data_IF_304619146823
#
_entry.id   IF_304619146823
#
_cell.length_a   1.000
_cell.length_b   1.000
_cell.length_c   1.000
_cell.angle_alpha   90.00
_cell.angle_beta   90.00
_cell.angle_gamma   90.00
#
_symmetry.space_group_name_H-M   'P 1'
#
loop_
_entity.id
_entity.type
_entity.pdbx_description
1 polymer ?
#
# COMPACT_ATOMS: atom_id res chain seq x y z
N UNK A 1 -12.79 -6.58 -22.11
CA UNK A 1 -12.10 -6.44 -20.71
C UNK A 1 -11.01 -6.60 -20.73
N UNK A 2 -10.08 -5.61 -20.06
CA UNK A 2 -9.12 -5.92 -19.66
C UNK A 2 -8.78 -6.88 -18.57
N UNK A 3 -7.44 -7.59 -18.35
CA UNK A 3 -7.21 -8.55 -17.33
C UNK A 3 -6.34 -7.62 -16.20
N UNK A 4 -6.83 -7.42 -14.72
CA UNK A 4 -5.98 -6.86 -13.86
C UNK A 4 -5.06 -7.91 -14.04
N UNK A 5 -3.83 -7.73 -13.72
CA UNK A 5 -2.31 -8.54 -13.31
C UNK A 5 -2.22 -7.84 -11.91
N UNK A 6 -1.98 -8.57 -11.26
CA UNK A 6 -1.01 -8.24 -10.30
C UNK A 6 0.86 -9.06 -9.88
N UNK A 7 1.40 -7.93 -9.65
CA UNK A 7 2.69 -8.30 -9.66
C UNK A 7 3.29 -7.59 -8.44
N UNK A 8 4.62 -7.22 -8.22
CA UNK A 8 5.78 -6.80 -7.51
C UNK A 8 6.95 -6.15 -8.10
N UNK A 9 6.52 -5.59 -9.25
CA UNK A 9 7.75 -4.79 -10.07
C UNK A 9 7.61 -3.01 -9.99
N UNK A 10 8.33 -2.45 -9.51
CA UNK A 10 8.27 -1.15 -9.37
C UNK A 10 8.38 -0.50 -10.72
N UNK A 11 8.29 -1.61 -11.61
CA UNK A 11 8.95 -1.02 -13.02
C UNK A 11 7.66 -0.20 -14.15
N UNK A 12 8.16 0.52 -14.76
CA UNK A 12 6.92 0.90 -15.56
C UNK A 12 6.08 1.92 -14.94
N UNK A 13 6.16 2.08 -13.75
CA UNK A 13 5.24 3.23 -13.24
C UNK A 13 5.02 4.60 -13.28
N UNK A 14 3.67 5.01 -13.80
CA UNK A 14 3.73 6.54 -14.08
C UNK A 14 3.59 7.04 -12.47
N UNK A 15 4.47 7.09 -11.86
CA UNK A 15 4.19 7.64 -10.94
C UNK A 15 3.02 9.02 -10.54
N UNK A 16 3.33 10.43 -11.58
CA UNK A 16 2.10 11.11 -11.36
C UNK A 16 0.95 10.62 -11.74
N UNK A 17 0.50 9.90 -12.14
CA UNK A 17 -1.20 9.28 -12.69
C UNK A 17 -1.31 8.64 -11.66
N UNK A 18 -0.36 8.18 -11.07
CA UNK A 18 -0.70 6.98 -9.10
C UNK A 18 -0.93 7.62 -8.25
N UNK A 19 -0.65 8.84 -8.34
CA UNK A 19 -0.56 9.98 -7.10
C UNK A 19 -2.17 10.95 -7.54
N UNK A 20 -2.11 11.09 -8.99
CA UNK A 20 -3.97 11.94 -8.65
C UNK A 20 -4.76 11.07 -8.74
N UNK A 21 -4.96 9.34 -9.24
CA UNK A 21 -5.68 8.61 -8.50
C UNK A 21 -5.63 8.57 -7.29
N UNK A 22 -4.59 8.38 -6.49
CA UNK A 22 -4.57 8.33 -4.96
C UNK A 22 -5.66 9.62 -4.48
N UNK A 23 -5.60 10.25 -4.94
CA UNK A 23 -5.83 12.19 -4.67
C UNK A 23 -7.17 12.03 -4.68
N UNK A 24 -7.87 11.37 -6.31
CA UNK A 24 -9.32 10.96 -6.82
C UNK A 24 -9.96 10.69 -5.27
N UNK A 25 -9.46 9.42 -5.11
CA UNK A 25 -9.76 8.40 -4.21
C UNK A 25 -9.70 9.38 -2.41
N UNK A 26 -8.85 10.18 -2.34
CA UNK A 26 -8.92 11.03 -0.92
C UNK A 26 -7.57 10.04 -0.41
N UNK A 27 -7.08 9.46 -1.16
CA UNK A 27 -6.10 8.17 -0.40
C UNK A 27 -4.44 8.69 -0.64
N UNK A 28 -4.29 9.67 -1.27
CA UNK A 28 -2.55 10.12 -0.98
C UNK A 28 -1.99 11.09 0.18
N UNK A 29 -2.89 10.90 0.70
CA UNK A 29 -2.32 11.44 2.34
C UNK A 29 -1.49 13.06 2.26
N UNK A 30 -0.80 13.26 1.24
CA UNK A 30 -0.26 14.94 1.12
C UNK A 30 0.95 14.58 0.69
N UNK A 31 1.47 12.93 0.35
CA UNK A 31 2.56 12.81 -0.51
C UNK A 31 2.74 13.53 -1.65
N UNK A 32 4.06 14.28 -2.35
CA UNK A 32 4.59 14.36 -3.72
C UNK A 32 4.65 12.99 -4.24
N UNK A 33 4.21 13.35 -5.69
CA UNK A 33 4.85 11.75 -6.64
C UNK A 33 6.35 11.03 -5.99
N UNK A 34 7.25 12.01 -5.96
CA UNK A 34 8.57 11.32 -5.76
C UNK A 34 8.22 10.69 -4.74
N UNK A 35 7.84 11.38 -3.23
CA UNK A 35 7.65 11.01 -2.30
C UNK A 35 6.61 9.52 -2.08
N UNK A 36 5.98 9.29 -2.90
CA UNK A 36 5.46 7.79 -2.93
C UNK A 36 5.96 7.42 -3.55
N UNK A 37 6.54 7.05 -4.76
CA UNK A 37 7.69 6.79 -5.26
C UNK A 37 8.62 5.80 -4.57
N UNK A 38 9.53 7.03 -3.29
CA UNK A 38 10.38 6.56 -2.96
C UNK A 38 9.56 5.36 -1.84
N UNK A 39 8.45 5.89 -1.01
CA UNK A 39 8.15 5.28 0.09
C UNK A 39 7.76 3.67 -0.67
N UNK A 40 7.38 3.29 -1.73
CA UNK A 40 7.28 1.95 -2.30
C UNK A 40 8.42 1.25 -2.54
N UNK A 41 10.20 2.41 -3.13
CA UNK A 41 11.19 1.73 -3.89
C UNK A 41 11.96 1.02 -1.87
N UNK A 42 11.45 1.96 -0.88
CA UNK A 42 12.45 1.46 0.41
C UNK A 42 11.54 0.60 1.08
N UNK A 43 9.94 -0.07 0.38
CA UNK A 43 9.47 -1.14 1.38
C UNK A 43 10.40 -2.42 1.11
N UNK A 44 10.28 -3.24 1.93
CA UNK A 44 10.98 -4.42 1.52
C UNK A 44 10.34 -5.64 0.63
N UNK A 45 8.68 -5.45 0.47
CA UNK A 45 7.78 -6.00 -0.14
C UNK A 45 6.83 -4.79 -0.94
N UNK A 46 6.16 -5.05 -2.46
CA UNK A 46 5.58 -4.28 -2.55
C UNK A 46 4.59 -5.30 -3.56
N UNK A 47 3.17 -4.96 -4.12
CA UNK A 47 2.56 -5.17 -4.99
C UNK A 47 1.88 -4.54 -5.76
N UNK A 48 1.01 -4.49 -6.63
CA UNK A 48 0.41 -3.26 -7.39
C UNK A 48 -0.23 -4.54 -8.51
N UNK A 49 -1.97 -3.42 -8.93
CA UNK A 49 -2.27 -4.31 -9.97
C UNK A 49 -2.69 -3.41 -11.08
N UNK A 50 -2.52 -3.74 -12.24
CA UNK A 50 -2.53 -3.25 -12.91
C UNK A 50 -3.80 -3.93 -14.09
N UNK A 51 -3.66 -2.61 -15.21
CA UNK A 51 -5.13 -2.85 -16.17
C UNK A 51 -4.28 -1.94 -17.18
N UNK A 52 -4.05 -2.80 -18.14
CA UNK A 52 -2.89 -2.37 -18.79
C UNK A 52 -1.81 -1.41 -18.57
N UNK A 53 -1.21 -0.39 -18.62
CA UNK A 53 -0.11 0.46 -18.07
C UNK A 53 -0.43 1.39 -16.88
N UNK A 54 -2.18 1.30 -16.50
CA UNK A 54 -2.56 1.89 -15.39
C UNK A 54 -2.60 0.99 -14.01
N UNK A 55 -1.96 1.93 -12.76
CA UNK A 55 -2.09 1.03 -11.63
C UNK A 55 -3.74 1.25 -11.34
N UNK A 56 -3.67 0.28 -10.83
CA UNK A 56 -5.18 0.21 -10.27
C UNK A 56 -5.44 -0.08 -8.81
N UNK A 57 -3.89 -0.48 -7.95
CA UNK A 57 -4.01 -1.07 -6.88
C UNK A 57 -2.43 -0.71 -6.62
N UNK A 58 -2.34 -0.91 -5.41
CA UNK A 58 -1.15 -1.08 -4.54
C UNK A 58 -1.21 -1.43 -3.24
N UNK A 59 0.08 -1.61 -2.73
CA UNK A 59 0.19 -2.49 -1.26
C UNK A 59 1.69 -2.33 -0.72
N UNK A 60 1.45 -2.07 0.23
CA UNK A 60 3.18 -2.11 0.71
C UNK A 60 3.58 -2.69 1.99
N UNK A 61 4.74 -3.54 1.97
CA UNK A 61 4.81 -4.50 3.20
C UNK A 61 6.11 -3.94 3.60
N UNK A 62 6.17 -3.42 5.12
CA UNK A 62 7.41 -3.15 5.66
C UNK A 62 7.92 -4.26 6.79
N UNK A 63 9.14 -4.74 6.75
CA UNK A 63 9.22 -6.24 7.00
C UNK A 63 10.76 -6.17 7.57
N UNK A 64 11.28 -6.26 8.79
CA UNK A 64 12.50 -6.84 9.41
C UNK A 64 13.35 -7.94 8.36
N UNK A 65 12.71 -9.07 8.04
CA UNK A 65 12.93 -10.23 7.74
C UNK A 65 13.07 -11.21 8.47
N UNK A 66 12.26 -11.23 10.28
CA UNK A 66 12.71 -12.03 11.20
C UNK A 66 10.95 -11.91 12.05
N UNK A 67 10.71 -11.50 12.34
CA UNK A 67 9.24 -11.48 13.19
C UNK A 67 8.62 -10.23 12.93
N UNK A 68 8.75 -9.04 12.65
CA UNK A 68 7.61 -8.10 12.13
C UNK A 68 7.30 -7.31 11.05
N UNK A 69 6.23 -7.40 10.74
CA UNK A 69 6.01 -6.63 9.59
C UNK A 69 4.83 -5.29 9.73
N UNK A 70 4.49 -4.93 8.57
CA UNK A 70 3.55 -4.00 8.75
C UNK A 70 2.69 -3.51 7.54
N UNK A 71 1.69 -3.62 7.41
CA UNK A 71 1.19 -3.54 6.02
C UNK A 71 0.82 -2.26 5.71
N UNK A 72 1.06 -1.44 4.49
CA UNK A 72 0.35 -0.14 4.89
C UNK A 72 0.20 0.50 3.24
N UNK A 73 -0.88 1.27 3.03
CA UNK A 73 -0.86 1.76 1.79
C UNK A 73 -1.99 0.93 1.00
N UNK A 74 -2.33 -0.02 1.69
CA UNK A 74 -3.26 -0.93 0.48
C UNK A 74 -4.55 0.04 -0.26
N UNK A 75 -4.29 0.13 -1.42
CA UNK A 75 -5.73 0.83 -2.27
C UNK A 75 -5.83 -0.08 -3.08
N UNK A 76 -7.03 -0.06 -3.89
CA UNK A 76 -7.96 -0.29 -5.15
C UNK A 76 -8.62 0.81 -5.32
N UNK A 77 -8.30 1.03 -6.66
CA UNK A 77 -8.78 2.17 -7.36
C UNK A 77 -10.73 2.16 -7.53
N UNK A 78 -11.40 3.01 -7.32
CA UNK A 78 -12.97 2.91 -7.01
C UNK A 78 -13.51 2.53 -7.91
N UNK A 79 -13.33 2.36 -8.89
CA UNK A 79 -14.17 1.75 -10.62
C UNK A 79 -13.48 0.14 -10.59
N UNK A 80 -12.20 -0.36 -9.65
CA UNK A 80 -11.71 -1.53 -9.55
C UNK A 80 -12.40 -2.34 -8.31
N UNK A 81 -13.28 -1.87 -7.31
CA UNK A 81 -13.45 -1.91 -6.45
C UNK A 81 -14.25 -3.61 -6.60
N UNK A 82 -14.38 -4.15 -5.42
CA UNK A 82 -15.25 -5.42 -5.44
C UNK A 82 -14.83 -6.66 -6.35
N UNK A 83 -13.55 -6.13 -6.84
CA UNK A 83 -13.27 -7.73 -7.81
C UNK A 83 -12.02 -8.93 -7.24
N UNK A 84 -11.43 -8.52 -5.87
CA UNK A 84 -10.75 -9.23 -4.94
C UNK A 84 -9.58 -8.97 -5.20
N UNK A 85 -9.21 -7.70 -5.74
CA UNK A 85 -7.76 -7.05 -5.60
C UNK A 85 -7.53 -6.64 -4.82
N UNK A 86 -7.58 -6.11 -4.10
CA UNK A 86 -6.59 -6.22 -2.53
C UNK A 86 -6.52 -7.51 -1.71
N UNK A 87 -7.37 -8.60 -1.75
CA UNK A 87 -7.23 -9.50 -0.89
C UNK A 87 -5.78 -10.15 -1.79
N UNK A 88 -6.04 -10.05 -3.28
CA UNK A 88 -4.83 -10.94 -4.14
C UNK A 88 -3.39 -10.25 -3.79
N UNK A 89 -3.37 -8.92 -3.66
CA UNK A 89 -2.31 -8.61 -3.63
C UNK A 89 -1.66 -8.61 -1.92
N UNK A 90 -2.69 -9.00 -1.28
CA UNK A 90 -2.29 -8.60 0.47
C UNK A 90 -1.75 -9.90 0.65
N UNK A 91 -2.32 -11.28 -0.16
CA UNK A 91 -1.74 -12.77 -0.20
C UNK A 91 -0.59 -13.05 -0.39
N UNK A 92 -0.27 -12.07 -1.46
CA UNK A 92 0.87 -11.98 -2.47
C UNK A 92 2.22 -11.37 -1.41
N UNK A 93 1.93 -10.63 -0.68
CA UNK A 93 2.75 -10.09 0.20
C UNK A 93 2.71 -10.65 1.37
N UNK A 94 1.41 -11.48 1.86
CA UNK A 94 1.87 -12.49 2.96
C UNK A 94 2.60 -13.26 2.62
N UNK A 95 2.26 -13.81 1.62
CA UNK A 95 3.81 -15.29 1.03
C UNK A 95 5.29 -14.29 1.02
N UNK A 96 5.32 -13.43 1.46
CA UNK A 96 6.55 -12.87 1.25
C UNK A 96 7.39 -13.02 2.90
N UNK A 97 6.57 -13.40 3.97
CA UNK A 97 7.16 -13.22 5.49
C UNK A 97 6.27 -14.30 6.25
N UNK A 98 6.38 -15.52 5.82
CA UNK A 98 6.09 -16.63 6.33
C UNK A 98 6.29 -16.45 7.73
N UNK A 99 6.06 -16.72 9.07
CA UNK A 99 5.96 -16.58 10.38
C UNK A 99 6.44 -15.48 10.83
N UNK A 100 6.27 -14.26 10.58
CA UNK A 100 6.24 -13.17 10.34
C UNK A 100 4.72 -12.29 11.45
N UNK A 101 4.97 -11.58 12.28
CA UNK A 101 3.52 -10.96 13.32
C UNK A 101 3.51 -9.65 11.92
N UNK A 102 2.56 -9.73 11.56
CA UNK A 102 2.12 -8.47 10.34
C UNK A 102 0.69 -7.53 11.65
N UNK A 103 1.04 -6.50 11.16
CA UNK A 103 0.19 -5.53 11.87
C UNK A 103 -0.27 -4.38 10.70
N UNK A 104 -1.43 -3.79 11.29
CA UNK A 104 -2.29 -3.12 10.16
C UNK A 104 -2.71 -1.90 11.08
N UNK A 105 -3.63 -0.79 10.60
CA UNK A 105 -4.26 -0.18 11.02
C UNK A 105 -5.41 0.23 9.86
N UNK A 106 -6.87 0.14 10.42
CA UNK A 106 -7.46 0.40 9.44
C UNK A 106 -9.07 1.05 10.36
N UNK A 107 -9.62 2.17 9.11
CA UNK A 107 -10.81 2.13 10.41
C UNK A 107 -12.10 1.60 9.81
N UNK A 108 -11.76 1.46 7.95
CA UNK A 108 -13.00 1.06 7.28
C UNK A 108 -13.03 -0.49 6.72
N UNK A 109 -12.23 -0.67 6.65
CA UNK A 109 -11.97 -2.19 6.02
C UNK A 109 -11.60 -3.12 6.55
N UNK A 110 -12.68 -3.26 8.01
CA UNK A 110 -11.93 -4.69 8.92
C UNK A 110 -12.90 -6.02 8.72
N UNK A 111 -13.74 -5.65 7.44
CA UNK A 111 -14.23 -7.17 7.19
C UNK A 111 -13.35 -7.64 6.08
N UNK A 112 -12.78 -6.74 5.37
CA UNK A 112 -11.40 -7.51 4.64
C UNK A 112 -10.29 -8.13 5.17
N UNK A 113 -9.93 -7.62 6.31
CA UNK A 113 -9.12 -8.19 7.43
C UNK A 113 -9.42 -9.48 8.33
N UNK A 114 -10.52 -9.25 8.34
CA UNK A 114 -11.34 -10.40 9.40
C UNK A 114 -11.16 -11.46 8.40
N UNK A 115 -11.71 -11.13 7.27
CA UNK A 115 -11.48 -12.32 6.01
C UNK A 115 -10.28 -12.89 5.38
N UNK A 116 -8.87 -12.38 5.82
CA UNK A 116 -7.95 -12.86 5.72
C UNK A 116 -7.23 -13.75 6.42
N UNK A 117 -7.69 -13.33 7.64
CA UNK A 117 -7.27 -14.03 9.24
C UNK A 117 -6.84 -12.99 10.44
N UNK A 118 -6.72 -12.04 9.78
CA UNK A 118 -6.04 -10.39 10.40
C UNK A 118 -7.30 -10.94 11.96
N UNK A 119 -6.85 -10.53 13.13
CA UNK A 119 -7.20 -9.99 14.56
C UNK A 119 -7.45 -8.85 15.25
N UNK A 120 -8.27 -8.56 15.53
CA UNK A 120 -8.27 -6.69 16.07
C UNK A 120 -6.93 -6.61 17.32
N UNK A 121 -6.47 -6.49 17.22
CA UNK A 121 -5.48 -6.17 18.61
C UNK A 121 -5.16 -4.80 18.90
N UNK A 122 -5.66 -4.50 20.28
CA UNK A 122 -6.06 -3.72 21.28
C UNK A 122 -5.17 -2.29 21.22
N UNK A 123 -4.60 -1.30 21.89
CA UNK A 123 -4.03 -0.68 22.24
C UNK A 123 -2.40 0.11 21.01
N UNK A 124 -3.09 0.57 19.98
CA UNK A 124 -2.09 0.95 19.08
C UNK A 124 -2.23 2.52 19.53
N UNK A 125 -0.68 2.99 19.88
CA UNK A 125 -0.35 3.83 19.83
C UNK A 125 0.64 4.40 19.09
N UNK A 126 0.40 6.00 18.56
CA UNK A 126 1.54 6.40 17.28
C UNK A 126 1.92 8.03 17.96
N UNK A 127 2.65 8.63 17.39
CA UNK A 127 3.29 10.03 17.40
C UNK A 127 3.76 9.95 15.79
N UNK A 128 3.40 11.28 15.31
CA UNK A 128 3.81 11.88 14.37
C UNK A 128 5.12 12.90 14.73
N UNK A 129 6.27 12.81 14.38
CA UNK A 129 7.21 13.46 14.97
C UNK A 129 7.43 14.43 14.13
N UNK A 130 7.42 16.03 15.14
CA UNK A 130 7.40 17.16 14.56
C UNK A 130 5.97 17.33 13.63
N UNK A 131 5.79 17.84 12.28
CA UNK A 131 4.80 17.95 11.57
C UNK A 131 4.47 16.89 10.52
N UNK A 132 3.66 16.21 10.20
CA UNK A 132 3.26 15.38 8.58
C UNK A 132 3.92 15.71 7.94
N UNK A 133 4.80 14.61 7.32
CA UNK A 133 5.55 15.09 5.66
C UNK A 133 6.57 15.98 6.13
N UNK A 134 6.75 16.63 6.79
CA UNK A 134 7.86 17.32 6.83
C UNK A 134 9.11 17.06 7.39
N UNK A 135 9.87 16.20 6.10
CA UNK A 135 10.81 15.84 6.02
C UNK A 135 11.40 16.32 4.36
N UNK A 136 12.49 15.88 4.29
CA UNK A 136 13.66 15.87 3.11
C UNK A 136 12.88 15.29 2.28
N UNK A 137 12.78 13.66 2.28
CA UNK A 137 12.00 12.78 1.23
C UNK A 137 10.73 13.49 0.62
N UNK A 138 9.87 14.42 1.17
CA UNK A 138 8.79 15.42 0.66
C UNK A 138 9.26 16.20 -0.04
N UNK A 139 9.58 17.32 0.64
CA UNK A 139 10.39 18.27 -0.35
C UNK A 139 11.33 18.38 -1.56
N UNK A 140 11.63 17.00 -1.50
CA UNK A 140 12.66 16.91 -2.90
C UNK A 140 11.19 16.50 -3.34
N UNK A 141 10.65 16.93 -3.81
CA UNK A 141 9.11 17.17 -4.83
C UNK A 141 9.80 17.60 -6.00
N UNK A 142 9.99 17.11 -7.55
CA UNK A 142 10.38 17.38 -8.46
C UNK A 142 9.28 17.16 -9.19
#
# INVERSE_FOLDING_TARGET
MAEVVIDGSLAGIDWEQAKSDLTADHFDNGRSASALRRSFEQSQHVAFARDGDRIVGMARLLSDGVCNAYLVDVWTASAHRRQGIASAMIRRLLDEVPGQHVGLQTGDAQELYRSLGFELQPEFWSLVVGSWLDNDANRDAS
#
